data_IF_392585155975
#
_entry.id   IF_392585155975
#
_cell.length_a   1.000
_cell.length_b   1.000
_cell.length_c   1.000
_cell.angle_alpha   90.00
_cell.angle_beta   90.00
_cell.angle_gamma   90.00
#
_symmetry.space_group_name_H-M   'P 1'
#
loop_
_entity.id
_entity.type
_entity.pdbx_description
1 polymer ?
#
# COMPACT_ATOMS: atom_id res chain seq x y z
N UNK A 1 10.96 22.96 13.60
CA UNK A 1 10.78 21.49 13.57
C UNK A 1 11.61 21.00 12.91
N UNK A 2 12.48 19.99 13.11
CA UNK A 2 13.82 19.42 12.62
C UNK A 2 13.65 18.91 10.93
N UNK A 3 14.50 18.84 9.94
CA UNK A 3 14.13 18.56 8.87
C UNK A 3 14.30 16.54 8.73
N UNK A 4 14.36 16.34 9.58
CA UNK A 4 14.09 14.75 10.24
C UNK A 4 12.81 14.24 9.92
N UNK A 5 12.27 15.72 11.25
CA UNK A 5 11.19 15.08 11.54
C UNK A 5 9.78 15.20 10.85
N UNK A 6 10.06 16.58 9.78
CA UNK A 6 9.27 16.76 9.02
C UNK A 6 9.13 15.19 7.45
N UNK A 7 10.36 15.28 7.46
CA UNK A 7 10.55 14.09 6.90
C UNK A 7 9.69 12.51 7.24
N UNK A 8 10.08 12.24 8.62
CA UNK A 8 9.42 11.48 8.96
C UNK A 8 7.97 11.25 9.15
N UNK A 9 7.27 12.65 9.43
CA UNK A 9 6.02 12.52 9.44
C UNK A 9 5.60 12.74 8.52
N UNK A 10 5.84 12.71 7.14
CA UNK A 10 5.35 12.89 5.97
C UNK A 10 5.63 11.90 5.43
N UNK A 11 6.62 10.72 5.59
CA UNK A 11 6.09 9.39 5.03
C UNK A 11 5.52 8.14 6.15
N UNK A 12 5.04 8.49 7.05
CA UNK A 12 3.86 7.77 7.65
C UNK A 12 2.97 8.40 7.36
N UNK A 13 2.85 9.59 6.86
CA UNK A 13 1.60 10.22 5.70
C UNK A 13 1.27 8.95 4.75
N UNK A 14 1.70 9.16 3.91
CA UNK A 14 2.18 8.55 2.73
C UNK A 14 2.07 7.32 3.22
N UNK A 15 2.51 6.30 3.89
CA UNK A 15 2.42 5.10 4.13
C UNK A 15 1.14 4.55 4.93
N UNK A 16 0.79 5.37 5.29
CA UNK A 16 -1.03 5.56 5.99
C UNK A 16 -2.05 5.15 4.61
N UNK A 17 -1.45 6.60 3.62
CA UNK A 17 -2.94 6.46 2.58
C UNK A 17 -2.40 5.10 1.66
N UNK A 18 -1.31 4.52 1.23
CA UNK A 18 -0.66 3.66 0.35
C UNK A 18 -1.29 2.26 1.21
N UNK A 19 -1.55 2.25 2.51
CA UNK A 19 -2.11 1.18 3.68
C UNK A 19 -3.75 1.13 3.09
N UNK A 20 -4.42 2.22 3.18
CA UNK A 20 -5.72 2.64 2.65
C UNK A 20 -6.06 1.89 1.09
N UNK A 21 -5.03 2.41 0.27
CA UNK A 21 -5.29 2.27 -1.21
C UNK A 21 -4.99 0.74 -1.35
N UNK A 22 -4.49 -0.01 -0.50
CA UNK A 22 -4.12 -1.56 -0.65
C UNK A 22 -4.79 -2.33 -0.37
N UNK A 23 -5.24 -1.51 0.74
CA UNK A 23 -6.96 -2.63 1.56
C UNK A 23 -8.37 -1.96 0.74
N UNK A 24 -8.19 -1.37 -0.08
CA UNK A 24 -9.07 -1.19 -1.20
C UNK A 24 -8.79 -2.15 -2.46
N UNK A 25 -7.54 -2.41 -2.88
CA UNK A 25 -7.24 -2.92 -4.15
C UNK A 25 -7.58 -4.54 -3.76
N UNK A 26 -7.40 -5.33 -2.16
CA UNK A 26 -7.48 -6.18 -1.48
C UNK A 26 -9.02 -6.64 -1.20
N UNK A 27 -9.56 -5.75 -1.44
CA UNK A 27 -11.57 -5.78 -1.19
C UNK A 27 -11.79 -6.01 -2.76
N UNK A 28 -11.65 -5.21 -3.69
CA UNK A 28 -11.48 -5.36 -4.78
C UNK A 28 -11.04 -6.43 -5.45
N UNK A 29 -10.32 -7.10 -5.29
CA UNK A 29 -9.98 -8.19 -5.86
C UNK A 29 -10.64 -9.62 -5.28
N UNK A 30 -11.18 -9.75 -3.74
CA UNK A 30 -11.77 -10.90 -3.25
C UNK A 30 -13.09 -10.89 -4.01
N UNK A 31 -13.61 -9.90 -4.15
CA UNK A 31 -14.89 -9.52 -4.83
C UNK A 31 -14.99 -10.27 -6.16
N UNK A 32 -14.51 -9.44 -7.05
CA UNK A 32 -13.69 -10.14 -8.40
C UNK A 32 -13.22 -10.99 -8.80
N UNK A 33 -12.88 -12.11 -7.91
CA UNK A 33 -12.28 -12.83 -7.86
C UNK A 33 -12.77 -14.31 -7.74
N UNK A 34 -13.99 -14.04 -6.81
CA UNK A 34 -14.67 -14.81 -6.45
C UNK A 34 -16.08 -15.07 -7.34
N UNK A 35 -16.26 -14.11 -8.30
CA UNK A 35 -17.30 -14.04 -10.26
C UNK A 35 -16.49 -14.47 -11.13
N UNK A 36 -14.96 -14.73 -11.46
CA UNK A 36 -14.39 -14.11 -12.36
C UNK A 36 -14.20 -15.47 -13.00
N UNK A 37 -14.80 -16.96 -12.71
CA UNK A 37 -14.84 -18.00 -13.07
C UNK A 37 -15.67 -18.37 -14.62
N UNK A 38 -14.50 -18.93 -15.82
CA UNK A 38 -15.37 -18.40 -17.25
C UNK A 38 -15.27 -17.13 -17.51
N UNK A 39 -14.70 -16.11 -16.87
CA UNK A 39 -14.51 -14.88 -17.76
C UNK A 39 -13.22 -14.14 -17.56
N UNK A 40 -12.79 -14.17 -18.93
CA UNK A 40 -11.25 -13.76 -19.09
C UNK A 40 -11.48 -11.92 -18.54
N UNK A 41 -12.07 -11.26 -18.44
CA UNK A 41 -12.07 -9.86 -18.65
C UNK A 41 -12.09 -9.51 -16.86
N UNK A 42 -12.80 -10.60 -15.97
CA UNK A 42 -12.41 -10.42 -14.49
C UNK A 42 -11.79 -11.45 -14.21
N UNK A 43 -11.30 -12.03 -15.10
CA UNK A 43 -9.36 -12.83 -14.69
C UNK A 43 -8.50 -11.61 -14.39
N UNK A 44 -8.43 -10.66 -16.01
CA UNK A 44 -7.87 -9.76 -15.57
C UNK A 44 -7.67 -8.33 -14.89
N UNK A 45 -9.03 -8.26 -14.46
CA UNK A 45 -8.97 -7.19 -13.51
C UNK A 45 -9.12 -8.00 -11.88
N UNK A 46 -8.78 -9.05 -12.06
CA UNK A 46 -8.60 -9.75 -10.38
C UNK A 46 -7.27 -10.02 -10.31
N UNK A 47 -6.40 -10.53 -11.52
CA UNK A 47 -4.98 -10.13 -11.62
C UNK A 47 -3.92 -8.77 -11.27
N UNK A 48 -4.64 -7.82 -12.03
CA UNK A 48 -4.31 -6.83 -11.69
C UNK A 48 -4.26 -6.22 -10.30
N UNK A 49 -5.10 -6.44 -9.66
CA UNK A 49 -5.79 -5.57 -8.29
C UNK A 49 -4.97 -6.47 -7.30
N UNK A 50 -4.55 -7.49 -7.79
CA UNK A 50 -4.26 -8.21 -6.78
C UNK A 50 -2.14 -7.80 -6.90
N UNK A 51 -1.86 -7.24 -8.40
CA UNK A 51 -0.47 -7.21 -8.28
C UNK A 51 -0.48 -5.43 -7.79
N UNK A 52 -1.53 -4.85 -8.13
CA UNK A 52 -1.64 -3.65 -7.57
C UNK A 52 -1.46 -3.43 -5.86
N UNK A 53 -2.22 -4.09 -5.21
CA UNK A 53 -2.20 -5.17 -3.52
C UNK A 53 -0.98 -4.96 -3.49
N UNK A 54 -0.19 -6.14 -3.99
CA UNK A 54 1.13 -6.42 -3.72
C UNK A 54 2.52 -5.56 -3.36
N UNK A 55 2.26 -4.47 -4.73
CA UNK A 55 3.08 -3.35 -4.68
C UNK A 55 2.93 -2.29 -3.57
N UNK A 56 1.77 -1.80 -3.28
CA UNK A 56 1.04 -1.03 -2.48
C UNK A 56 1.26 -1.50 -1.14
N UNK A 57 1.23 -2.67 -0.61
CA UNK A 57 2.02 -3.45 0.79
C UNK A 57 3.30 -3.40 1.07
N UNK A 58 4.26 -3.17 -0.03
CA UNK A 58 5.65 -3.06 -0.02
C UNK A 58 6.11 -2.20 -0.14
N UNK A 59 5.42 -1.06 -0.51
CA UNK A 59 5.29 0.50 -0.51
C UNK A 59 5.02 1.35 0.69
N UNK A 60 3.89 0.53 1.36
CA UNK A 60 3.56 0.87 2.90
C UNK A 60 4.63 0.24 3.80
N UNK A 61 5.01 -0.74 3.73
CA UNK A 61 5.88 -1.27 4.92
C UNK A 61 7.36 -0.49 4.52
N UNK A 62 7.93 0.19 3.50
CA UNK A 62 9.14 0.64 2.95
C UNK A 62 9.25 1.84 3.76
N UNK A 63 8.01 2.53 3.48
CA UNK A 63 7.61 4.15 3.58
C UNK A 63 7.76 4.02 5.44
N UNK A 64 7.08 3.23 6.23
CA UNK A 64 6.80 3.08 7.51
C UNK A 64 8.16 2.50 8.36
N UNK A 65 8.99 1.86 7.67
CA UNK A 65 10.12 1.55 7.95
C UNK A 65 11.51 2.85 7.70
N UNK A 66 11.29 3.41 6.78
CA UNK A 66 11.93 4.83 6.62
C UNK A 66 11.42 5.77 7.42
N UNK A 67 10.28 6.14 7.83
CA UNK A 67 9.60 6.87 8.57
C UNK A 67 10.25 6.74 10.41
N UNK A 68 10.38 5.33 10.77
CA UNK A 68 11.13 4.58 11.76
C UNK A 68 12.15 5.17 11.97
N UNK A 69 13.63 4.88 11.15
CA UNK A 69 14.80 5.13 10.81
C UNK A 69 14.97 6.53 10.67
N UNK A 70 14.28 7.84 10.71
CA UNK A 70 14.16 9.08 10.37
C UNK A 70 13.85 9.53 12.07
N UNK A 71 13.11 8.70 12.62
CA UNK A 71 12.58 9.18 14.46
C UNK A 71 13.47 8.89 15.11
N UNK A 72 14.05 7.49 14.61
CA UNK A 72 15.35 7.10 15.72
C UNK A 72 16.43 8.42 15.43
N UNK A 73 16.81 8.82 14.26
CA UNK A 73 17.82 9.72 13.82
C UNK A 73 17.89 11.14 14.77
N UNK A 74 16.15 11.68 15.35
CA UNK A 74 16.15 12.65 15.78
C UNK A 74 15.90 12.69 18.19
N UNK A 75 15.89 11.66 17.83
CA UNK A 75 17.17 11.11 19.49
C UNK A 75 18.29 11.15 19.48
#
# INVERSE_FOLDING_TARGET
>A
MNKNELLASKFMLFSKYSGIITIIFIIVFLIVNTFNTGNNTLFWISYLSIIVAMIGAIQCLCLRLLSMYYKTKIK
#
